data_IF_776755112245
#
_entry.id   IF_776755112245
#
_cell.length_a   1.000
_cell.length_b   1.000
_cell.length_c   1.000
_cell.angle_alpha   90.00
_cell.angle_beta   90.00
_cell.angle_gamma   90.00
#
_symmetry.space_group_name_H-M   'P 1'
#
loop_
_entity.id
_entity.type
_entity.pdbx_description
1 polymer ?
#
# COMPACT_ATOMS: atom_id res chain seq x y z
N UNK A 1 3.90 -11.83 11.37
CA UNK A 1 2.66 -11.38 11.98
C UNK A 1 2.00 -10.36 11.14
N UNK A 2 0.91 -9.85 11.15
CA UNK A 2 0.13 -8.75 10.67
C UNK A 2 -0.36 -7.40 12.05
N UNK A 3 -0.49 -6.67 12.26
CA UNK A 3 -1.14 -5.60 13.03
C UNK A 3 -2.06 -6.32 13.46
N UNK A 4 -1.83 -5.93 15.04
CA UNK A 4 -3.31 -6.15 15.91
C UNK A 4 -4.21 -5.53 15.86
N UNK A 5 -5.63 -6.03 17.06
CA UNK A 5 -6.76 -4.45 16.55
C UNK A 5 -6.76 -3.49 17.42
N UNK A 6 -5.65 -3.27 18.31
CA UNK A 6 -5.48 -2.31 19.03
C UNK A 6 -4.02 -1.51 18.18
N UNK A 7 -3.12 -2.01 17.19
CA UNK A 7 -2.42 -1.08 16.50
C UNK A 7 -3.31 -0.62 15.46
N UNK A 8 -4.44 -1.06 14.51
CA UNK A 8 -4.67 -0.82 13.75
C UNK A 8 -5.82 0.55 14.31
N UNK A 9 -6.60 0.37 15.69
CA UNK A 9 -6.98 1.55 15.73
C UNK A 9 -5.97 3.22 16.42
N UNK A 10 -4.94 2.84 16.62
CA UNK A 10 -3.64 3.52 17.09
C UNK A 10 -3.25 4.18 15.51
N UNK A 11 -3.19 3.83 14.86
CA UNK A 11 -2.70 3.99 12.87
C UNK A 11 -4.07 4.65 12.43
N UNK A 12 -5.22 3.96 12.51
CA UNK A 12 -6.80 5.59 12.22
C UNK A 12 -6.37 6.51 12.91
N UNK A 13 -6.32 6.52 14.20
CA UNK A 13 -6.62 7.95 15.15
C UNK A 13 -5.43 8.37 14.97
N UNK A 14 -3.64 8.05 14.27
CA UNK A 14 -2.80 9.23 13.98
C UNK A 14 -3.03 9.73 12.45
N UNK A 15 -3.80 9.31 11.63
CA UNK A 15 -4.39 9.80 10.25
C UNK A 15 -3.80 8.47 9.31
N UNK A 16 -3.29 7.61 9.34
CA UNK A 16 -3.22 6.25 8.45
C UNK A 16 -4.33 5.66 7.88
N UNK A 17 -4.11 6.00 6.48
CA UNK A 17 -5.23 5.42 5.30
C UNK A 17 -4.99 3.73 5.07
N UNK A 18 -3.76 3.41 5.57
CA UNK A 18 -3.02 2.32 4.73
C UNK A 18 -1.48 2.08 5.34
N UNK A 19 -1.62 0.46 5.63
CA UNK A 19 -0.28 -0.08 6.39
C UNK A 19 0.14 -0.78 5.51
N UNK A 20 1.42 -0.65 5.53
CA UNK A 20 2.41 -1.85 4.81
C UNK A 20 3.92 -2.05 5.76
N UNK A 21 4.50 -2.91 5.21
CA UNK A 21 5.78 -3.46 5.48
C UNK A 21 7.28 -2.66 4.95
N UNK A 22 6.99 -2.05 3.80
CA UNK A 22 8.21 -1.68 2.88
C UNK A 22 7.44 -0.32 2.52
N UNK A 23 8.16 0.23 1.62
CA UNK A 23 8.42 1.14 0.49
C UNK A 23 8.64 2.45 1.74
N UNK A 24 8.48 2.85 2.44
CA UNK A 24 8.96 4.14 3.49
C UNK A 24 10.62 3.83 3.08
N UNK A 25 11.65 2.56 3.58
CA UNK A 25 12.58 3.09 3.43
C UNK A 25 13.18 3.43 1.84
N UNK A 26 12.51 2.84 1.03
CA UNK A 26 12.96 3.21 -0.43
C UNK A 26 12.84 4.67 -0.57
N UNK A 27 11.55 5.28 -0.43
CA UNK A 27 11.28 7.18 -0.72
C UNK A 27 12.20 7.24 0.25
N UNK A 28 12.26 7.42 1.61
CA UNK A 28 13.81 8.56 2.07
C UNK A 28 14.63 8.30 1.52
N UNK A 29 15.70 7.46 1.02
CA UNK A 29 16.67 7.04 0.11
C UNK A 29 16.06 7.94 -1.14
N UNK A 30 15.14 7.57 -1.65
CA UNK A 30 14.74 8.93 -3.35
C UNK A 30 14.88 10.17 -2.50
N UNK A 31 13.96 10.34 -2.04
CA UNK A 31 13.86 12.07 -1.46
C UNK A 31 15.45 12.39 -1.18
N UNK A 32 16.72 11.82 -0.17
CA UNK A 32 17.55 12.48 0.04
C UNK A 32 18.85 12.11 -1.00
N UNK A 33 18.49 11.61 -2.46
CA UNK A 33 19.21 12.02 -3.71
C UNK A 33 18.54 12.86 -4.58
N UNK A 34 17.49 13.59 -4.02
CA UNK A 34 16.94 14.43 -4.43
C UNK A 34 15.73 14.02 -6.09
N UNK A 35 15.40 12.48 -5.46
CA UNK A 35 14.29 11.94 -6.92
C UNK A 35 13.09 12.59 -6.76
N UNK A 36 12.11 12.73 -7.42
CA UNK A 36 10.97 12.72 -7.54
C UNK A 36 10.02 11.93 -7.44
N UNK A 37 8.92 11.31 -6.33
CA UNK A 37 8.77 9.55 -6.39
C UNK A 37 7.30 9.75 -6.33
N UNK A 38 6.83 8.84 -6.87
CA UNK A 38 5.38 8.68 -7.02
C UNK A 38 5.14 6.97 -6.58
N UNK A 39 4.15 6.71 -5.33
CA UNK A 39 4.13 5.64 -4.55
C UNK A 39 2.63 5.13 -5.14
N UNK A 40 2.63 3.91 -4.83
CA UNK A 40 0.90 3.57 -4.92
C UNK A 40 0.78 2.50 -4.30
N UNK A 41 -0.37 2.18 -3.57
CA UNK A 41 -0.65 1.22 -2.83
C UNK A 41 -1.88 -0.03 -3.18
N UNK A 42 -1.69 -1.17 -3.20
CA UNK A 42 -2.64 -2.06 -3.48
C UNK A 42 -3.45 -2.02 -2.01
N UNK A 43 -4.53 -2.10 -1.87
CA UNK A 43 -5.32 -2.29 -0.67
C UNK A 43 -5.60 -4.11 -0.64
N UNK A 44 -5.02 -4.85 -0.32
CA UNK A 44 -5.42 -6.33 -0.17
C UNK A 44 -6.29 -6.79 0.53
N UNK A 45 -6.24 -6.59 2.06
CA UNK A 45 -7.22 -6.50 3.44
C UNK A 45 -7.46 -4.97 3.74
N UNK A 46 -9.08 -6.06 4.64
CA UNK A 46 -9.84 -4.53 5.02
C UNK A 46 -9.70 -5.12 6.79
N UNK A 47 -8.75 -3.46 7.40
CA UNK A 47 -8.21 -3.98 8.43
C UNK A 47 -9.00 -2.85 9.18
N UNK A 48 -10.44 -3.02 9.55
CA UNK A 48 -11.35 -2.51 10.11
C UNK A 48 -11.12 -3.16 11.76
N UNK A 49 -11.05 -2.39 12.50
CA UNK A 49 -10.79 -2.70 13.50
C UNK A 49 -12.03 -3.49 14.55
N UNK A 50 -13.38 -3.15 14.32
CA UNK A 50 -14.35 -3.25 14.44
C UNK A 50 -14.99 -5.03 14.06
N UNK A 51 -14.49 -4.69 12.66
CA UNK A 51 -14.66 -5.90 11.88
C UNK A 51 -13.38 -7.32 11.60
N UNK A 52 -12.43 -6.68 12.31
CA UNK A 52 -11.33 -7.69 12.08
C UNK A 52 -11.10 -8.70 11.87
N UNK A 53 -11.29 -9.60 10.79
CA UNK A 53 -10.60 -11.61 10.51
C UNK A 53 -9.13 -11.43 10.28
N UNK A 54 -8.82 -13.18 10.51
CA UNK A 54 -7.53 -13.29 10.12
C UNK A 54 -7.61 -13.28 8.54
N UNK A 55 -6.60 -13.29 8.30
CA UNK A 55 -6.66 -13.09 6.52
C UNK A 55 -5.12 -13.81 6.09
N UNK A 56 -5.63 -14.79 5.48
CA UNK A 56 -4.36 -15.38 4.84
C UNK A 56 -3.57 -14.88 4.13
N UNK A 57 -2.10 -15.49 3.63
CA UNK A 57 -1.32 -15.33 2.81
C UNK A 57 -1.82 -15.22 1.36
N UNK A 58 -2.13 -16.12 0.75
CA UNK A 58 -2.93 -16.47 0.00
C UNK A 58 -4.17 -15.63 -0.80
N UNK A 59 -4.84 -15.16 0.37
CA UNK A 59 -6.11 -14.27 0.00
C UNK A 59 -5.13 -12.89 -0.51
N UNK A 60 -3.99 -12.20 0.57
CA UNK A 60 -3.54 -11.11 0.25
C UNK A 60 -2.71 -11.32 -1.23
N UNK A 61 -2.63 -12.30 -1.47
CA UNK A 61 -1.75 -12.61 -2.80
C UNK A 61 -3.01 -12.35 -4.31
N UNK A 62 -3.91 -13.46 -4.07
CA UNK A 62 -5.11 -13.29 -4.44
C UNK A 62 -5.95 -12.11 -5.17
N UNK A 63 -6.07 -11.06 -4.14
CA UNK A 63 -6.62 -9.94 -4.24
C UNK A 63 -5.73 -9.09 -4.87
N UNK A 64 -4.19 -8.88 -4.93
CA UNK A 64 -3.41 -8.58 -5.39
C UNK A 64 -3.52 -8.66 -6.65
N UNK A 65 -3.18 -10.08 -7.37
CA UNK A 65 -3.22 -10.33 -8.70
C UNK A 65 -4.28 -9.99 -9.56
N UNK A 66 -5.62 -9.72 -8.69
CA UNK A 66 -6.88 -9.23 -9.34
C UNK A 66 -6.79 -7.82 -9.85
N UNK A 67 -6.52 -7.01 -8.37
CA UNK A 67 -5.81 -5.72 -8.83
C UNK A 67 -4.98 -5.20 -9.78
N UNK A 68 -4.01 -6.25 -9.75
CA UNK A 68 -2.56 -5.70 -10.79
C UNK A 68 -2.66 -5.22 -12.32
N UNK A 69 -3.92 -6.02 -12.92
CA UNK A 69 -3.92 -5.75 -14.65
C UNK A 69 -4.44 -4.01 -14.40
N UNK A 70 -5.58 -3.58 -13.65
CA UNK A 70 -5.53 -2.21 -13.23
C UNK A 70 -4.34 -0.96 -12.58
N UNK A 71 -3.77 -1.56 -12.03
CA UNK A 71 -2.58 -0.79 -11.57
C UNK A 71 -1.29 -0.71 -12.72
N UNK A 72 -1.32 -1.77 -13.59
CA UNK A 72 -0.66 -1.87 -14.90
C UNK A 72 -0.72 -1.04 -15.81
N UNK A 73 -2.26 -0.83 -16.18
CA UNK A 73 -2.75 0.04 -17.00
C UNK A 73 -2.41 1.62 -16.31
N UNK A 74 -2.80 2.05 -15.21
CA UNK A 74 -2.21 3.09 -14.67
C UNK A 74 -1.17 2.87 -14.79
N UNK A 75 0.08 2.96 -14.11
CA UNK A 75 1.28 2.70 -14.12
C UNK A 75 1.75 3.08 -15.78
N UNK A 76 1.18 2.35 -16.62
CA UNK A 76 1.50 2.47 -18.21
C UNK A 76 1.45 4.00 -18.49
N UNK A 77 -0.23 4.48 -18.15
CA UNK A 77 -0.57 5.64 -18.76
C UNK A 77 0.53 7.06 -18.28
N UNK A 78 0.56 6.69 -16.38
CA UNK A 78 0.99 7.59 -15.97
C UNK A 78 2.63 8.06 -16.51
N UNK A 79 3.17 6.62 -16.51
CA UNK A 79 4.80 6.80 -17.60
C UNK A 79 4.58 7.68 -18.50
N UNK A 80 3.56 7.18 -19.50
CA UNK A 80 3.72 7.44 -20.80
C UNK A 80 3.31 9.08 -20.74
N UNK A 81 2.72 9.83 -19.85
CA UNK A 81 2.47 11.13 -19.54
C UNK A 81 3.40 11.69 -18.52
N UNK A 82 4.13 10.69 -17.87
CA UNK A 82 5.57 12.31 -17.31
C UNK A 82 6.78 12.58 -18.08
N UNK A 83 6.67 14.27 -18.15
CA UNK A 83 7.81 14.77 -19.02
C UNK A 83 8.59 15.44 -18.42
N UNK A 84 9.76 15.01 -18.90
CA UNK A 84 11.32 15.62 -18.33
C UNK A 84 11.16 16.95 -17.94
#
# INVERSE_FOLDING_TARGET
>A
NLETRAEYRFLQNIGADAVGMSTVPEDIVAVHMGMKVLGFSILTDECFPETLKPVSLEEVIAAANEAEPRMTAVMKEVVGRIRN
#
